data_IF_431078528049
#
_entry.id   IF_431078528049
#
_cell.length_a   1.000
_cell.length_b   1.000
_cell.length_c   1.000
_cell.angle_alpha   90.00
_cell.angle_beta   90.00
_cell.angle_gamma   90.00
#
_symmetry.space_group_name_H-M   'P 1'
#
loop_
_entity.id
_entity.type
_entity.pdbx_description
1 polymer ?
#
# COMPACT_ATOMS: atom_id res chain seq x y z
N UNK A 1 6.18 19.42 18.72
CA UNK A 1 5.24 18.93 17.71
C UNK A 1 5.24 17.83 17.87
N UNK A 2 4.39 16.80 18.19
CA UNK A 2 4.66 15.47 18.32
C UNK A 2 4.64 14.71 16.59
N UNK A 3 5.36 13.98 16.03
CA UNK A 3 5.11 13.64 14.43
C UNK A 3 4.15 12.80 14.49
N UNK A 4 3.30 12.74 13.68
CA UNK A 4 2.23 12.58 13.07
C UNK A 4 2.57 10.89 13.05
N UNK A 5 1.87 9.76 13.57
CA UNK A 5 1.44 8.46 13.19
C UNK A 5 0.43 8.03 12.20
N UNK A 6 0.71 7.10 11.51
CA UNK A 6 0.21 6.88 10.30
C UNK A 6 -0.13 5.49 10.50
N UNK A 7 -1.97 4.82 10.13
CA UNK A 7 -2.16 3.82 9.32
C UNK A 7 -1.77 3.54 8.21
N UNK A 8 -0.96 2.66 7.97
CA UNK A 8 -0.71 2.77 5.99
C UNK A 8 -1.73 1.32 5.81
N UNK A 9 -2.24 1.30 4.66
CA UNK A 9 -3.43 0.19 3.90
C UNK A 9 -1.92 -0.42 2.76
N UNK A 10 -2.53 -1.22 2.43
CA UNK A 10 -1.82 -2.45 1.80
C UNK A 10 -3.15 -3.07 1.05
N UNK A 11 -3.26 -3.14 -0.09
CA UNK A 11 -4.38 -3.65 -0.62
C UNK A 11 -3.50 -4.99 -1.48
N UNK A 12 -3.85 -6.41 -1.43
CA UNK A 12 -3.14 -7.51 -1.86
C UNK A 12 -4.67 -8.29 -2.52
N UNK A 13 -4.36 -8.44 -3.70
CA UNK A 13 -5.17 -9.07 -4.13
C UNK A 13 -4.85 -10.84 -4.16
N UNK A 14 -5.98 -11.91 -4.04
CA UNK A 14 -5.65 -13.32 -3.92
C UNK A 14 -4.11 -13.41 -4.87
N UNK A 15 -3.27 -14.38 -4.22
CA UNK A 15 -2.02 -14.04 -4.26
C UNK A 15 -1.85 -14.98 -6.11
N UNK A 16 -2.91 -16.05 -6.17
CA UNK A 16 -2.79 -16.49 -7.44
C UNK A 16 -2.85 -15.72 -8.76
N UNK A 17 -4.28 -14.83 -8.18
CA UNK A 17 -4.12 -13.54 -9.49
C UNK A 17 -2.88 -12.30 -9.46
N UNK A 18 -2.31 -12.19 -8.64
CA UNK A 18 -2.02 -10.65 -8.06
C UNK A 18 -0.32 -11.00 -8.72
N UNK A 19 -0.56 -9.77 -9.15
CA UNK A 19 1.81 -9.68 -10.07
C UNK A 19 1.31 -10.82 -11.79
N UNK A 20 0.39 -11.04 -12.28
CA UNK A 20 0.21 -11.61 -13.23
C UNK A 20 1.50 -11.61 -13.86
N UNK A 21 1.87 -10.11 -14.53
CA UNK A 21 2.73 -10.31 -15.22
C UNK A 21 3.99 -10.65 -14.82
N UNK A 22 4.22 -11.23 -13.58
CA UNK A 22 5.37 -11.90 -13.10
C UNK A 22 5.45 -13.07 -13.21
N UNK A 23 4.32 -13.54 -13.65
CA UNK A 23 4.09 -15.39 -13.54
C UNK A 23 5.01 -15.85 -14.44
N UNK A 24 5.78 -16.73 -14.04
CA UNK A 24 6.92 -18.12 -14.32
C UNK A 24 8.25 -16.61 -14.80
N UNK A 25 8.04 -15.63 -14.42
CA UNK A 25 9.38 -14.74 -14.17
C UNK A 25 10.95 -15.43 -13.64
N UNK A 26 10.66 -16.31 -12.32
CA UNK A 26 11.61 -16.93 -11.63
C UNK A 26 11.40 -18.38 -11.73
N UNK A 27 12.49 -19.36 -12.16
CA UNK A 27 12.78 -20.59 -12.74
C UNK A 27 12.12 -21.52 -11.49
N UNK A 28 11.68 -22.32 -11.28
CA UNK A 28 11.28 -23.21 -9.78
C UNK A 28 10.64 -22.05 -8.84
N UNK A 29 10.68 -21.53 -8.82
CA UNK A 29 9.49 -20.47 -7.65
C UNK A 29 8.40 -20.28 -8.26
N UNK A 30 7.60 -20.75 -7.22
CA UNK A 30 5.69 -20.65 -7.51
C UNK A 30 5.53 -18.90 -7.41
N UNK A 31 4.36 -18.98 -8.38
CA UNK A 31 4.04 -17.92 -8.22
C UNK A 31 3.34 -17.07 -7.29
N UNK A 32 2.74 -17.92 -6.33
CA UNK A 32 2.35 -17.09 -5.05
C UNK A 32 3.45 -16.90 -4.00
N UNK A 33 4.65 -17.81 -4.15
CA UNK A 33 5.54 -17.73 -3.11
C UNK A 33 6.30 -16.12 -3.17
N UNK A 34 6.34 -15.73 -4.67
CA UNK A 34 7.05 -14.52 -5.07
C UNK A 34 5.87 -13.52 -5.14
N UNK A 35 4.80 -13.65 -5.13
CA UNK A 35 4.03 -12.74 -4.54
C UNK A 35 4.00 -12.26 -3.01
N UNK A 36 4.36 -13.64 -2.37
CA UNK A 36 4.11 -13.27 -0.80
C UNK A 36 5.45 -12.74 -0.32
N UNK A 37 6.58 -12.76 -1.28
CA UNK A 37 8.01 -12.29 -1.10
C UNK A 37 8.41 -10.91 -1.02
N UNK A 38 7.56 -10.31 -2.10
CA UNK A 38 6.90 -9.18 -2.42
C UNK A 38 6.16 -8.14 -1.78
N UNK A 39 5.34 -8.44 -1.24
CA UNK A 39 4.33 -8.46 0.07
C UNK A 39 5.39 -8.22 1.14
N UNK A 40 5.71 -9.37 1.30
CA UNK A 40 6.52 -9.44 3.02
C UNK A 40 7.51 -8.08 2.99
N UNK A 41 8.94 -8.07 2.05
CA UNK A 41 9.59 -7.47 2.19
C UNK A 41 9.17 -5.69 2.04
N UNK A 42 8.05 -5.33 1.38
CA UNK A 42 7.15 -4.00 1.17
C UNK A 42 6.51 -3.79 2.74
N UNK A 43 6.22 -4.76 3.62
CA UNK A 43 5.40 -4.17 4.70
C UNK A 43 6.59 -4.37 5.89
N UNK A 44 7.67 -5.16 5.88
CA UNK A 44 8.58 -5.36 6.70
C UNK A 44 9.86 -3.93 6.79
N UNK A 45 10.00 -3.36 5.55
CA UNK A 45 10.42 -2.41 5.23
C UNK A 45 9.73 -0.86 5.66
N UNK A 46 8.29 -1.22 5.49
CA UNK A 46 7.31 0.09 5.87
C UNK A 46 7.08 0.23 7.29
N UNK A 47 7.06 -1.17 7.87
CA UNK A 47 6.83 -1.27 9.13
C UNK A 47 7.86 -1.36 10.29
N UNK A 48 9.00 -0.72 9.93
CA UNK A 48 10.43 -0.23 9.88
C UNK A 48 10.36 0.76 10.27
N UNK A 49 9.45 1.78 9.59
CA UNK A 49 9.11 3.54 9.49
C UNK A 49 8.75 3.58 11.47
N UNK A 50 9.52 4.90 11.70
CA UNK A 50 8.57 5.38 12.87
C UNK A 50 7.36 5.98 13.00
N UNK A 51 7.21 6.64 11.61
CA UNK A 51 5.73 7.20 11.62
C UNK A 51 5.02 6.61 11.27
N UNK A 52 4.94 5.14 11.24
CA UNK A 52 4.01 3.87 10.68
C UNK A 52 3.84 3.55 11.92
N UNK A 53 2.61 3.55 12.52
CA UNK A 53 2.09 3.27 13.83
C UNK A 53 1.07 1.81 13.70
N UNK A 54 0.37 1.69 12.35
CA UNK A 54 -0.33 0.50 12.49
C UNK A 54 -0.17 0.32 10.54
N UNK A 55 -0.09 -1.35 10.04
CA UNK A 55 -0.12 -1.51 8.86
C UNK A 55 -0.89 -2.05 8.96
N UNK A 56 -2.14 -2.42 7.72
CA UNK A 56 -3.39 -2.73 7.47
C UNK A 56 -3.41 -3.79 5.93
N UNK A 57 -3.17 -4.94 6.07
CA UNK A 57 -3.54 -5.70 4.71
C UNK A 57 -5.24 -6.28 4.18
N UNK A 58 -5.60 -5.05 3.34
CA UNK A 58 -6.79 -5.20 2.82
C UNK A 58 -6.76 -6.57 1.66
N UNK A 59 -7.04 -7.39 2.17
CA UNK A 59 -7.20 -8.98 1.72
C UNK A 59 -8.34 -9.83 1.91
N UNK A 60 -8.51 -11.05 1.04
CA UNK A 60 -9.13 -12.50 1.56
C UNK A 60 -8.59 -13.22 1.82
N UNK A 61 -7.07 -13.33 1.66
CA UNK A 61 -6.07 -14.09 1.70
C UNK A 61 -5.96 -14.21 3.62
N UNK A 62 -5.65 -15.84 3.79
CA UNK A 62 -5.00 -15.95 5.36
C UNK A 62 -3.81 -15.77 5.49
N UNK A 63 -3.43 -14.21 5.65
CA UNK A 63 -1.79 -13.62 6.28
C UNK A 63 -1.51 -13.99 7.53
N UNK A 64 -0.44 -13.83 8.05
CA UNK A 64 -0.02 -13.51 9.24
C UNK A 64 0.37 -11.66 9.79
N UNK A 65 -0.48 -10.82 8.91
CA UNK A 65 -0.85 -9.59 9.04
C UNK A 65 -1.82 -8.89 9.84
N UNK A 66 -2.18 -7.97 10.42
CA UNK A 66 -3.38 -7.41 10.28
C UNK A 66 -4.10 -6.68 9.43
N UNK A 67 -5.04 -7.60 9.29
CA UNK A 67 -5.93 -7.49 8.13
C UNK A 67 -7.24 -7.04 8.08
N UNK A 68 -7.68 -6.29 6.98
CA UNK A 68 -9.67 -6.28 6.97
C UNK A 68 -9.66 -7.20 5.59
N UNK A 69 -10.78 -7.64 5.72
CA UNK A 69 -11.63 -8.27 4.33
C UNK A 69 -11.75 -7.64 3.07
N UNK A 70 -11.30 -8.23 1.88
CA UNK A 70 -11.71 -7.59 0.39
C UNK A 70 -12.97 -7.87 0.21
N UNK A 71 -14.33 -7.12 0.96
CA UNK A 71 -15.58 -7.78 0.18
C UNK A 71 -15.90 -6.68 -1.14
N UNK A 72 -14.67 -5.97 -2.12
CA UNK A 72 -14.91 -5.24 -3.16
C UNK A 72 -14.37 -5.96 -3.91
N UNK A 73 -14.91 -5.92 -5.47
CA UNK A 73 -14.01 -6.03 -6.58
C UNK A 73 -13.12 -4.93 -7.18
N UNK A 74 -13.88 -3.84 -6.99
CA UNK A 74 -13.13 -2.64 -7.13
C UNK A 74 -11.89 -2.29 -5.73
N UNK A 75 -10.65 -2.42 -6.43
CA UNK A 75 -9.45 -1.70 -5.30
C UNK A 75 -9.54 -0.46 -4.79
N UNK A 76 -10.41 0.54 -5.46
CA UNK A 76 -10.63 1.90 -4.72
C UNK A 76 -11.73 2.14 -3.73
N UNK A 77 -12.96 1.05 -4.10
CA UNK A 77 -14.09 1.23 -2.79
C UNK A 77 -13.31 0.73 -1.74
N UNK A 78 -13.12 -0.53 -2.17
CA UNK A 78 -12.14 -1.23 -0.29
C UNK A 78 -11.19 -0.16 0.37
N UNK A 79 -10.33 0.51 -0.44
CA UNK A 79 -9.15 1.43 0.18
C UNK A 79 -10.59 2.59 1.26
N UNK A 80 -11.03 2.65 0.26
CA UNK A 80 -12.72 3.54 0.64
C UNK A 80 -13.22 3.25 1.93
N UNK A 81 -13.51 2.66 1.96
CA UNK A 81 -14.20 1.59 3.30
C UNK A 81 -13.02 1.34 3.85
N UNK A 82 -12.20 0.70 3.52
CA UNK A 82 -11.41 0.49 4.91
C UNK A 82 -10.37 2.16 5.94
N UNK A 83 -10.27 3.35 4.87
CA UNK A 83 -9.95 4.22 5.14
C UNK A 83 -10.84 4.70 6.18
N UNK A 84 -12.63 4.89 5.70
CA UNK A 84 -13.81 5.30 7.08
C UNK A 84 -13.17 4.60 8.35
N UNK A 85 -13.06 3.61 8.37
CA UNK A 85 -12.43 2.63 10.00
C UNK A 85 -11.52 3.09 10.92
N UNK A 86 -10.58 4.13 9.66
CA UNK A 86 -9.29 4.52 10.59
C UNK A 86 -9.60 6.07 11.17
N UNK A 87 -9.18 6.06 12.05
CA UNK A 87 -9.04 7.39 12.94
C UNK A 87 -7.60 8.18 12.57
N UNK A 88 -7.39 9.49 12.03
CA UNK A 88 -6.62 9.90 11.54
C UNK A 88 -5.74 9.52 10.63
N UNK A 89 -4.39 10.13 10.73
CA UNK A 89 -3.69 10.14 9.18
C UNK A 89 -3.75 8.31 8.68
N UNK A 90 -4.11 8.74 7.27
CA UNK A 90 -4.15 7.23 6.64
C UNK A 90 -2.79 7.72 5.16
N UNK A 91 -2.78 6.61 5.05
CA UNK A 91 -1.97 5.90 3.87
C UNK A 91 -1.75 4.77 2.90
N UNK A 92 -1.36 4.76 1.45
CA UNK A 92 -1.94 3.48 0.54
C UNK A 92 0.08 3.14 0.04
N UNK A 93 0.29 2.80 0.24
CA UNK A 93 1.38 1.62 -0.92
C UNK A 93 0.52 0.61 -1.34
N UNK A 94 1.02 0.26 -2.41
CA UNK A 94 1.02 -0.93 -3.33
C UNK A 94 1.77 -1.91 -2.01
N UNK A 95 1.73 -3.23 -2.70
CA UNK A 95 2.17 -4.86 -1.81
C UNK A 95 3.50 -5.34 -2.76
N UNK A 96 4.33 -4.60 -4.06
CA UNK A 96 5.18 -4.83 -4.88
C UNK A 96 6.19 -3.84 -4.36
N UNK A 97 6.41 -3.28 -3.52
CA UNK A 97 7.71 -2.15 -3.44
C UNK A 97 8.93 -2.86 -2.79
N UNK A 98 9.72 -4.15 -3.32
CA UNK A 98 10.72 -4.75 -2.46
C UNK A 98 11.80 -4.41 -2.46
N UNK A 99 12.23 -2.79 -2.82
CA UNK A 99 13.14 -2.40 -3.57
C UNK A 99 12.74 -0.83 -2.16
N UNK A 100 11.85 -1.24 -1.88
CA UNK A 100 11.32 0.25 -0.39
C UNK A 100 12.69 0.81 0.77
N UNK A 101 12.47 1.98 0.50
CA UNK A 101 13.55 2.24 1.98
C UNK A 101 12.87 2.67 2.66
N UNK A 102 13.02 2.47 4.20
CA UNK A 102 12.08 2.44 5.49
C UNK A 102 12.84 4.19 5.53
N UNK A 103 13.43 4.97 5.57
CA UNK A 103 14.02 6.02 5.30
C UNK A 103 13.27 7.09 4.47
N UNK A 104 12.93 6.62 3.07
CA UNK A 104 12.36 6.92 1.77
C UNK A 104 10.72 7.12 2.40
N UNK A 105 10.24 6.27 2.85
CA UNK A 105 8.93 6.18 3.64
C UNK A 105 8.81 7.20 4.81
N UNK A 106 9.31 6.98 5.35
CA UNK A 106 9.29 8.00 6.72
C UNK A 106 9.32 9.10 6.06
N UNK A 107 10.50 9.91 5.00
CA UNK A 107 10.27 11.01 4.74
C UNK A 107 9.05 11.43 4.01
N UNK A 108 8.72 10.90 2.80
CA UNK A 108 7.54 10.82 2.38
C UNK A 108 6.17 11.50 3.02
N UNK A 109 5.85 10.72 4.42
CA UNK A 109 4.95 10.66 5.49
C UNK A 109 5.28 12.10 6.34
N UNK A 110 6.41 12.41 6.31
CA UNK A 110 7.09 13.60 7.18
C UNK A 110 6.48 14.82 6.55
N UNK A 111 6.39 14.77 5.08
CA UNK A 111 6.17 16.16 4.59
C UNK A 111 4.92 16.10 3.77
N UNK A 112 4.25 15.11 4.18
CA UNK A 112 2.84 14.99 3.49
C UNK A 112 1.94 15.82 4.61
N UNK A 113 2.11 17.14 4.49
CA UNK A 113 1.33 17.95 5.45
C UNK A 113 -0.53 17.98 5.13
N UNK A 114 -1.02 17.57 4.02
CA UNK A 114 -2.08 17.11 3.54
C UNK A 114 -2.24 16.73 2.64
N UNK A 115 -3.20 15.99 1.54
CA UNK A 115 -3.80 14.86 1.02
C UNK A 115 -2.16 14.69 -0.44
N UNK A 116 -1.93 13.84 -0.53
CA UNK A 116 -0.62 14.04 -1.36
C UNK A 116 -0.10 12.63 -1.90
N UNK A 117 0.56 12.72 -3.06
CA UNK A 117 0.83 11.42 -3.59
C UNK A 117 2.64 11.42 -4.09
N UNK A 118 2.76 9.71 -4.87
CA UNK A 118 4.46 9.84 -5.12
C UNK A 118 3.87 9.12 -6.13
N UNK A 119 4.39 9.40 -7.75
CA UNK A 119 4.24 8.71 -8.69
C UNK A 119 4.91 7.43 -8.73
N UNK A 120 4.52 6.42 -9.32
CA UNK A 120 5.87 5.45 -9.63
C UNK A 120 6.72 5.99 -10.26
N UNK A 121 8.14 5.07 -10.94
CA UNK A 121 9.03 5.35 -11.64
C UNK A 121 8.86 6.11 -13.05
N UNK A 122 7.52 5.79 -14.20
CA UNK A 122 6.94 5.69 -14.79
C UNK A 122 6.29 7.14 -14.88
N UNK A 123 6.25 7.54 -14.20
CA UNK A 123 5.13 8.95 -13.46
C UNK A 123 3.97 8.48 -14.18
N UNK A 124 3.44 7.59 -14.09
CA UNK A 124 2.28 7.31 -14.41
C UNK A 124 0.93 6.77 -13.02
N UNK A 125 1.60 6.16 -12.79
CA UNK A 125 1.06 5.14 -11.21
C UNK A 125 1.58 5.96 -10.25
N UNK A 126 0.65 5.58 -9.30
CA UNK A 126 1.30 5.93 -7.87
C UNK A 126 1.58 4.84 -6.83
N UNK A 127 3.07 5.21 -6.05
CA UNK A 127 2.73 4.24 -5.40
C UNK A 127 3.21 4.61 -3.49
N UNK A 128 2.41 5.65 -3.44
CA UNK A 128 2.22 6.71 -2.72
C UNK A 128 0.66 7.29 -2.43
N UNK A 129 -0.09 7.20 -2.01
CA UNK A 129 -1.39 8.05 -1.36
C UNK A 129 -1.18 8.45 -0.01
N UNK A 130 -1.23 9.52 0.40
CA UNK A 130 -1.16 9.87 2.06
C UNK A 130 -2.28 11.04 1.98
N UNK A 131 -2.90 10.61 3.42
CA UNK A 131 -4.26 11.57 3.67
C UNK A 131 -3.70 12.00 5.18
N UNK A 132 -3.12 13.00 5.49
CA UNK A 132 -2.91 13.35 6.92
C UNK A 132 -4.64 13.70 7.89
N UNK A 133 -5.10 14.30 6.96
CA UNK A 133 -6.66 14.29 7.52
C UNK A 133 -7.55 14.22 6.27
N UNK A 134 -8.87 14.63 6.54
CA UNK A 134 -9.88 14.11 5.17
C UNK A 134 -9.82 12.88 4.84
N UNK A 135 -10.77 13.24 3.82
CA UNK A 135 -10.75 11.87 2.45
C UNK A 135 -10.06 11.67 2.05
N UNK A 136 -9.07 10.41 1.77
CA UNK A 136 -8.36 9.29 0.82
C UNK A 136 -8.55 9.72 -0.15
N UNK A 137 -10.01 9.71 -0.47
CA UNK A 137 -10.44 9.69 -2.19
C UNK A 137 -9.07 8.73 -3.42
N UNK A 138 -9.18 7.40 -2.92
CA UNK A 138 -8.08 6.99 -4.22
C UNK A 138 -8.58 7.09 -5.17
N UNK A 139 -7.81 7.00 -6.38
CA UNK A 139 -8.01 6.88 -7.63
C UNK A 139 -6.89 5.79 -8.44
N UNK A 140 -7.09 5.09 -7.50
CA UNK A 140 -5.90 3.76 -8.01
C UNK A 140 -6.18 3.13 -9.43
N UNK A 141 -4.85 2.44 -10.45
CA UNK A 141 -5.67 2.23 -11.68
C UNK A 141 -4.63 3.05 -12.83
N UNK A 142 -5.02 2.59 -14.03
CA UNK A 142 -4.07 3.66 -15.53
C UNK A 142 -4.41 4.64 -15.11
N UNK A 143 -3.35 5.71 -15.41
CA UNK A 143 -3.24 6.84 -15.26
C UNK A 143 -3.61 7.46 -13.48
N UNK A 144 -3.31 6.69 -12.17
CA UNK A 144 -3.66 7.13 -11.49
C UNK A 144 -2.89 8.41 -10.85
N UNK A 145 -1.47 8.48 -11.33
CA UNK A 145 -0.60 9.46 -11.12
C UNK A 145 -1.72 10.95 -11.88
N UNK A 146 -2.08 11.20 -12.43
CA UNK A 146 -3.02 12.24 -13.32
C UNK A 146 -4.42 12.40 -12.06
N UNK A 147 -4.70 11.68 -11.37
CA UNK A 147 -6.21 11.32 -10.87
C UNK A 147 -5.85 11.91 -9.58
N UNK A 148 -4.93 11.65 -8.93
CA UNK A 148 -4.07 11.95 -7.32
C UNK A 148 -3.93 13.23 -7.25
#
# INVERSE_FOLDING_TARGET
MSAQRWTLLVPLKPLSAAKSRLRGALPGVRHEDLVLALAQATIEAATASPLVRRLIVITNEALDFDSLPDPHSDLNDALREAARLISGPVAVIPADLPALRTAELTQALSLSERRSFVADAEGTGTVLLAAPQGDLNPHFGVGSAAAH
#
